data_IF_500054055676
#
_entry.id   IF_500054055676
#
_cell.length_a   1.000
_cell.length_b   1.000
_cell.length_c   1.000
_cell.angle_alpha   90.00
_cell.angle_beta   90.00
_cell.angle_gamma   90.00
#
_symmetry.space_group_name_H-M   'P 1'
#
loop_
_entity.id
_entity.type
_entity.pdbx_description
1 polymer ?
#
# COMPACT_ATOMS: atom_id res chain seq x y z
N UNK A 1 -47.31 1.14 10.40
CA UNK A 1 -46.62 2.68 11.11
C UNK A 1 -45.65 2.90 9.82
N UNK A 2 -45.26 4.29 9.47
CA UNK A 2 -43.99 4.18 8.33
C UNK A 2 -42.96 4.94 9.36
N UNK A 3 -41.61 4.44 8.88
CA UNK A 3 -40.78 4.97 9.95
C UNK A 3 -40.35 6.44 9.13
N UNK A 4 -40.14 7.57 10.18
CA UNK A 4 -40.24 8.73 10.17
C UNK A 4 -38.62 9.17 10.25
N UNK A 5 -38.08 8.73 8.89
CA UNK A 5 -36.56 9.00 8.30
C UNK A 5 -36.90 10.60 8.35
N UNK A 6 -35.73 10.95 9.30
CA UNK A 6 -35.23 12.55 9.78
C UNK A 6 -33.76 13.01 9.16
N UNK A 7 -33.12 11.94 9.01
CA UNK A 7 -32.06 11.90 8.76
C UNK A 7 -31.55 11.65 7.09
N UNK A 8 -31.04 12.97 6.33
CA UNK A 8 -30.25 12.91 5.13
C UNK A 8 -28.99 13.01 4.91
N UNK A 9 -28.33 11.89 4.22
CA UNK A 9 -26.56 11.89 3.63
C UNK A 9 -26.60 12.51 2.40
N UNK A 10 -25.74 13.42 2.56
CA UNK A 10 -25.52 14.70 1.62
C UNK A 10 -23.61 14.34 1.72
N UNK A 11 -23.21 13.90 0.57
CA UNK A 11 -21.62 13.61 -0.05
C UNK A 11 -21.81 14.72 -1.65
N UNK A 12 -19.88 14.94 -1.62
CA UNK A 12 -19.80 15.66 -2.94
C UNK A 12 -19.58 17.17 -2.52
N UNK A 13 -19.68 17.40 -1.15
CA UNK A 13 -19.25 19.22 -0.71
C UNK A 13 -17.70 18.93 -0.77
N UNK A 14 -17.61 20.67 -1.17
CA UNK A 14 -16.09 20.83 -1.20
C UNK A 14 -15.26 21.30 -0.22
N UNK A 15 -13.81 20.90 -0.10
CA UNK A 15 -13.15 20.71 1.68
C UNK A 15 -13.43 21.67 1.84
N UNK A 16 -13.58 22.94 1.47
CA UNK A 16 -13.81 24.12 2.15
C UNK A 16 -14.94 24.44 3.16
N UNK A 17 -15.96 23.06 3.16
CA UNK A 17 -17.45 23.80 3.22
C UNK A 17 -17.33 23.38 4.88
N UNK A 18 -17.54 24.04 6.06
CA UNK A 18 -17.72 23.80 7.15
C UNK A 18 -19.19 24.10 7.80
N UNK A 19 -19.10 23.53 9.02
CA UNK A 19 -20.66 23.89 9.99
C UNK A 19 -21.59 25.28 9.43
N UNK A 20 -20.33 26.40 9.85
CA UNK A 20 -20.92 27.75 9.47
C UNK A 20 -21.10 27.68 8.12
N UNK A 21 -20.87 27.40 7.18
CA UNK A 21 -20.92 27.64 5.76
C UNK A 21 -22.33 26.88 5.64
N UNK A 22 -21.97 25.42 5.89
CA UNK A 22 -23.50 25.11 5.29
C UNK A 22 -25.04 25.46 5.86
N UNK A 23 -24.67 26.25 7.10
CA UNK A 23 -25.50 27.28 8.21
C UNK A 23 -26.24 27.83 7.20
N UNK A 24 -25.25 29.10 7.18
CA UNK A 24 -25.68 29.92 6.38
C UNK A 24 -26.33 29.50 5.08
N UNK A 25 -25.58 28.77 4.12
CA UNK A 25 -26.20 28.25 3.15
C UNK A 25 -27.84 28.33 3.01
N UNK A 26 -28.30 27.39 4.03
CA UNK A 26 -29.32 26.63 4.17
C UNK A 26 -30.13 27.06 5.13
N UNK A 27 -30.09 28.31 6.46
CA UNK A 27 -31.02 29.35 6.75
C UNK A 27 -31.97 29.97 6.25
N UNK A 28 -31.72 30.10 4.82
CA UNK A 28 -32.82 30.50 3.90
C UNK A 28 -34.11 29.71 3.50
N UNK A 29 -33.86 28.34 4.08
CA UNK A 29 -34.81 27.49 3.48
C UNK A 29 -35.34 26.58 4.67
N UNK A 30 -35.35 27.28 5.99
CA UNK A 30 -35.86 27.01 7.11
C UNK A 30 -34.70 26.55 8.19
N UNK A 31 -35.53 26.86 9.42
CA UNK A 31 -34.56 26.30 10.54
C UNK A 31 -33.73 25.17 10.63
N UNK A 32 -32.64 24.73 10.68
CA UNK A 32 -32.04 23.73 10.87
C UNK A 32 -31.54 22.99 12.29
N UNK A 33 -32.27 21.99 12.35
CA UNK A 33 -31.86 21.25 13.69
C UNK A 33 -30.85 20.77 13.93
N UNK A 34 -29.92 20.18 13.12
CA UNK A 34 -28.48 19.32 13.71
C UNK A 34 -27.86 19.33 12.37
N UNK A 35 -26.56 19.39 12.58
CA UNK A 35 -25.89 19.25 11.10
C UNK A 35 -24.67 18.41 11.78
N UNK A 36 -24.22 16.95 11.25
CA UNK A 36 -23.25 16.46 11.49
C UNK A 36 -22.05 16.35 10.16
N UNK A 37 -21.24 17.09 10.45
CA UNK A 37 -19.60 16.91 10.01
C UNK A 37 -19.28 15.55 10.28
N UNK A 38 -18.84 14.62 9.56
CA UNK A 38 -17.88 13.61 10.49
C UNK A 38 -16.43 14.53 10.81
N UNK A 39 -15.94 14.26 11.62
CA UNK A 39 -14.37 15.12 11.56
C UNK A 39 -13.45 13.91 10.52
N UNK A 40 -13.25 14.64 9.07
CA UNK A 40 -12.23 14.51 8.15
C UNK A 40 -11.14 14.54 8.89
N UNK A 41 -10.18 14.17 9.80
CA UNK A 41 -9.27 14.30 10.42
C UNK A 41 -8.25 15.16 9.17
N UNK A 42 -7.51 15.92 9.46
CA UNK A 42 -6.75 17.12 7.96
C UNK A 42 -6.26 15.81 7.61
N UNK A 43 -5.96 15.83 6.69
CA UNK A 43 -4.81 15.63 6.16
C UNK A 43 -3.18 16.27 6.04
N UNK A 44 -2.88 16.41 7.17
CA UNK A 44 -1.61 17.08 7.72
C UNK A 44 -0.14 16.77 6.41
N UNK A 45 -0.60 17.41 5.18
CA UNK A 45 -0.05 17.06 4.17
C UNK A 45 -0.52 17.48 2.67
N UNK A 46 -0.41 19.10 3.38
CA UNK A 46 -0.64 20.15 1.83
C UNK A 46 0.67 20.60 1.75
N UNK A 47 1.70 20.75 3.13
CA UNK A 47 2.84 21.78 2.96
C UNK A 47 4.02 20.64 2.25
N UNK A 48 3.59 19.71 1.55
CA UNK A 48 5.05 18.95 0.95
C UNK A 48 5.91 19.20 -0.61
N UNK A 49 6.45 20.46 -0.46
CA UNK A 49 7.67 20.17 -1.77
C UNK A 49 8.01 18.88 -2.35
N UNK A 50 7.40 17.90 -1.81
CA UNK A 50 7.64 16.67 -2.04
C UNK A 50 7.06 16.22 -3.55
N UNK A 51 6.01 16.49 -3.06
CA UNK A 51 4.55 15.75 -4.12
C UNK A 51 5.00 16.75 -5.52
N UNK A 52 5.06 17.84 -5.59
CA UNK A 52 5.56 18.94 -6.45
C UNK A 52 6.51 18.13 -7.61
N UNK A 53 7.75 17.81 -6.59
CA UNK A 53 8.69 17.40 -7.38
C UNK A 53 8.87 16.08 -7.69
N UNK A 54 7.71 15.62 -7.79
CA UNK A 54 8.07 13.92 -8.09
C UNK A 54 6.83 13.37 -8.48
N UNK A 55 5.25 13.95 -8.94
CA UNK A 55 3.90 13.90 -9.40
C UNK A 55 3.98 14.55 -10.82
N UNK A 56 4.77 14.70 -11.45
CA UNK A 56 4.38 14.76 -13.05
C UNK A 56 5.21 15.26 -13.75
N UNK A 57 6.36 14.70 -14.63
CA UNK A 57 6.16 15.21 -16.35
C UNK A 57 5.45 13.91 -17.09
N UNK A 58 4.25 14.41 -17.79
CA UNK A 58 2.82 13.97 -18.55
C UNK A 58 2.77 14.98 -19.79
N UNK A 59 3.44 15.11 -20.63
CA UNK A 59 2.68 14.93 -22.27
C UNK A 59 2.37 16.42 -22.66
N UNK A 60 3.40 16.94 -23.31
CA UNK A 60 3.57 18.17 -24.30
C UNK A 60 5.06 18.57 -24.34
N UNK A 61 5.14 18.37 -25.53
CA UNK A 61 5.24 18.31 -27.01
C UNK A 61 6.02 17.75 -27.46
N UNK A 62 5.52 16.47 -28.32
CA UNK A 62 6.05 15.95 -29.71
C UNK A 62 5.38 16.37 -30.66
N UNK A 63 6.27 17.07 -31.51
CA UNK A 63 6.08 17.48 -33.06
C UNK A 63 6.83 18.59 -33.06
N UNK A 64 8.01 18.85 -34.55
CA UNK A 64 8.52 20.18 -34.71
C UNK A 64 10.11 19.72 -34.90
N UNK A 65 10.23 18.74 -36.42
CA UNK A 65 10.85 18.45 -37.14
C UNK A 65 11.99 19.91 -37.85
N UNK A 66 13.32 20.09 -38.08
CA UNK A 66 14.13 21.00 -38.54
C UNK A 66 14.51 22.46 -38.41
N UNK A 67 15.99 22.39 -37.91
CA UNK A 67 17.11 23.19 -38.68
C UNK A 67 18.55 22.92 -38.39
N UNK A 68 19.37 22.53 -38.85
CA UNK A 68 20.75 22.28 -39.35
C UNK A 68 21.88 23.06 -37.86
N UNK A 69 22.65 22.41 -37.83
CA UNK A 69 24.24 23.27 -37.49
C UNK A 69 25.40 21.91 -37.02
N UNK A 70 27.04 22.49 -37.92
CA UNK A 70 27.73 21.24 -37.61
C UNK A 70 28.32 21.28 -36.37
N UNK A 71 29.00 19.97 -36.50
CA UNK A 71 30.22 19.46 -35.37
C UNK A 71 31.29 20.39 -34.61
N UNK A 72 31.11 20.20 -33.18
CA UNK A 72 32.29 19.99 -33.08
C UNK A 72 32.91 19.11 -31.55
N UNK A 73 33.50 18.41 -31.69
CA UNK A 73 34.16 17.61 -30.91
C UNK A 73 34.95 18.21 -29.35
N UNK A 74 34.44 18.22 -28.45
CA UNK A 74 35.60 18.44 -27.15
C UNK A 74 35.03 17.39 -26.32
N UNK A 75 35.78 16.61 -26.14
CA UNK A 75 35.65 15.93 -25.08
C UNK A 75 36.17 15.75 -23.94
N UNK A 76 35.29 15.95 -22.80
CA UNK A 76 35.54 16.70 -21.65
C UNK A 76 35.09 15.38 -20.67
N UNK A 77 36.19 15.05 -19.99
CA UNK A 77 35.84 14.42 -18.97
C UNK A 77 35.10 14.55 -17.60
N UNK A 78 33.67 14.27 -17.78
CA UNK A 78 32.34 14.50 -16.50
C UNK A 78 32.81 13.31 -15.83
N UNK A 79 33.43 14.27 -14.38
CA UNK A 79 33.63 13.01 -13.08
C UNK A 79 32.26 12.41 -12.82
N UNK A 80 32.21 10.96 -12.63
CA UNK A 80 30.91 10.03 -12.00
C UNK A 80 30.78 10.92 -10.81
N UNK A 81 29.29 11.04 -10.91
CA UNK A 81 28.39 11.66 -10.44
C UNK A 81 28.44 11.07 -8.63
N UNK A 82 28.71 11.59 -7.67
CA UNK A 82 28.49 11.08 -6.21
C UNK A 82 27.34 10.77 -6.10
N UNK A 83 27.55 8.81 -5.59
CA UNK A 83 26.92 7.99 -5.57
C UNK A 83 25.96 8.60 -3.96
N UNK A 84 24.65 8.61 -5.32
CA UNK A 84 23.82 8.73 -3.85
C UNK A 84 23.72 8.04 -2.83
N UNK A 85 24.02 8.65 -1.40
CA UNK A 85 24.06 7.96 -0.57
C UNK A 85 22.59 6.48 -0.39
N UNK A 86 22.72 5.30 -0.32
CA UNK A 86 21.89 4.68 -0.92
C UNK A 86 20.76 4.60 0.52
N UNK A 87 19.51 4.43 0.18
CA UNK A 87 18.65 4.77 1.35
C UNK A 87 19.00 2.94 2.23
N UNK A 88 18.57 3.30 3.46
CA UNK A 88 18.74 2.13 4.40
C UNK A 88 17.74 1.51 4.38
N UNK A 89 17.74 -0.11 3.79
CA UNK A 89 16.41 -0.73 3.29
C UNK A 89 16.11 -1.36 5.35
N UNK A 90 14.77 -1.04 5.16
CA UNK A 90 14.03 -1.03 6.81
C UNK A 90 13.76 -2.78 7.07
N UNK A 91 13.84 -3.01 8.23
CA UNK A 91 13.41 -4.92 8.68
C UNK A 91 12.39 -4.58 9.42
N UNK A 92 11.27 -5.48 8.84
CA UNK A 92 9.93 -5.51 9.48
C UNK A 92 9.87 -7.10 9.86
N UNK A 93 9.01 -6.95 11.06
CA UNK A 93 8.53 -8.67 11.58
C UNK A 93 7.14 -8.25 11.81
N UNK A 94 6.37 -10.09 11.62
CA UNK A 94 5.15 -10.68 11.78
C UNK A 94 5.10 -11.67 12.79
N UNK A 95 4.30 -11.36 13.88
CA UNK A 95 4.31 -12.61 14.68
C UNK A 95 3.27 -13.57 14.73
N UNK A 96 3.03 -14.61 13.93
CA UNK A 96 1.93 -15.85 13.22
C UNK A 96 1.13 -16.27 14.28
N UNK A 97 0.16 -16.57 14.45
CA UNK A 97 -0.96 -17.14 14.99
C UNK A 97 -1.41 -17.82 14.01
N UNK A 98 -1.40 -19.45 13.88
CA UNK A 98 -2.22 -20.71 13.29
C UNK A 98 -3.18 -21.17 14.36
N UNK A 99 -4.55 -21.15 14.10
CA UNK A 99 -5.40 -21.30 15.06
C UNK A 99 -5.45 -20.56 16.30
N UNK A 100 -5.17 -21.20 17.05
CA UNK A 100 -5.01 -20.60 18.38
C UNK A 100 -3.64 -20.57 19.22
N UNK A 101 -2.68 -21.00 18.30
CA UNK A 101 -1.17 -21.54 18.55
C UNK A 101 -0.46 -20.59 18.09
N UNK A 102 0.80 -20.20 18.80
CA UNK A 102 1.71 -18.96 17.92
C UNK A 102 2.57 -20.06 17.14
N UNK A 103 2.68 -19.44 15.75
CA UNK A 103 3.42 -20.22 14.55
C UNK A 103 4.68 -19.83 14.72
N UNK A 104 5.04 -19.00 15.24
CA UNK A 104 6.78 -18.05 14.95
C UNK A 104 6.60 -16.69 14.26
N UNK A 105 8.07 -16.18 13.84
CA UNK A 105 8.29 -14.85 13.75
C UNK A 105 8.57 -15.03 12.32
N UNK A 106 8.27 -13.93 11.52
CA UNK A 106 8.83 -13.91 9.92
C UNK A 106 9.48 -12.23 10.42
N UNK A 107 10.86 -12.65 9.74
CA UNK A 107 11.34 -11.10 9.68
C UNK A 107 11.41 -11.17 7.87
N UNK A 108 11.19 -9.59 7.41
CA UNK A 108 11.34 -9.06 6.24
C UNK A 108 12.57 -7.91 5.93
N UNK A 109 12.92 -7.95 4.92
CA UNK A 109 13.53 -6.76 4.64
C UNK A 109 12.90 -5.75 2.89
N UNK A 110 12.82 -4.87 3.78
CA UNK A 110 12.00 -4.01 2.56
C UNK A 110 12.82 -3.62 1.46
N UNK A 111 12.48 -3.33 0.18
CA UNK A 111 13.54 -3.15 -0.62
C UNK A 111 13.27 -1.27 -1.08
N UNK A 112 13.06 -0.69 0.27
CA UNK A 112 13.14 1.11 0.05
C UNK A 112 14.08 1.64 -1.18
N UNK A 113 15.11 1.08 -1.50
CA UNK A 113 16.40 1.48 -2.39
C UNK A 113 16.01 1.22 -3.64
N UNK A 114 14.67 0.54 -4.17
CA UNK A 114 14.16 0.36 -5.67
C UNK A 114 12.22 0.85 -5.48
N UNK A 115 11.72 0.74 -4.28
CA UNK A 115 10.40 0.74 -4.19
C UNK A 115 9.98 1.71 -2.67
N UNK A 116 10.37 2.98 -2.78
CA UNK A 116 10.24 3.61 -1.52
C UNK A 116 9.58 3.76 -1.00
N UNK A 117 8.18 4.09 -2.05
CA UNK A 117 6.88 4.19 -1.30
C UNK A 117 6.19 3.04 -0.83
N UNK A 118 6.24 2.14 -1.65
CA UNK A 118 5.44 0.89 -1.18
C UNK A 118 6.00 0.17 -0.34
N UNK A 119 7.44 0.10 -0.16
CA UNK A 119 8.42 -0.47 1.40
C UNK A 119 7.76 0.61 2.64
N UNK A 120 7.70 2.02 2.27
CA UNK A 120 7.48 3.05 3.70
C UNK A 120 6.14 2.63 3.81
N UNK A 121 4.79 2.54 3.35
CA UNK A 121 3.85 2.01 3.12
C UNK A 121 3.41 0.82 4.26
N UNK A 122 3.90 -0.60 4.04
CA UNK A 122 4.35 -1.84 3.82
C UNK A 122 4.85 -1.32 6.09
N UNK A 123 5.69 -0.46 5.90
CA UNK A 123 6.46 -0.26 6.97
C UNK A 123 5.55 0.40 7.83
N UNK A 124 5.08 1.54 7.78
CA UNK A 124 4.15 2.24 8.76
C UNK A 124 2.91 1.19 9.22
N UNK A 125 2.31 0.27 7.82
CA UNK A 125 1.63 -0.66 8.55
C UNK A 125 1.84 -1.66 9.15
N UNK A 126 3.27 -2.06 9.75
CA UNK A 126 3.77 -2.64 10.87
C UNK A 126 3.78 -2.17 11.62
N UNK A 127 4.54 -1.19 12.30
CA UNK A 127 4.71 -0.36 13.32
C UNK A 127 3.20 0.19 13.83
N UNK A 128 2.10 0.73 12.52
CA UNK A 128 0.88 0.95 13.49
C UNK A 128 1.15 2.37 13.90
N UNK A 129 2.11 3.21 13.30
CA UNK A 129 2.41 4.81 13.46
C UNK A 129 1.54 5.60 12.97
N UNK A 130 0.47 5.43 12.16
CA UNK A 130 -0.40 6.10 11.28
C UNK A 130 -1.94 5.76 11.77
N UNK A 131 -2.20 5.03 13.32
CA UNK A 131 -2.98 4.54 13.74
C UNK A 131 -3.92 3.58 13.61
N UNK A 132 -3.58 2.90 12.24
CA UNK A 132 -4.07 1.37 11.98
C UNK A 132 -2.96 0.69 10.73
N UNK A 133 -2.61 -0.59 10.69
CA UNK A 133 -1.97 -1.14 10.59
C UNK A 133 -2.35 -2.83 10.38
N UNK A 134 -1.14 -3.95 10.29
CA UNK A 134 -1.13 -5.21 10.09
C UNK A 134 -1.92 -6.16 11.39
N UNK A 135 -1.71 -5.72 12.63
CA UNK A 135 -1.78 -6.26 13.68
C UNK A 135 -3.33 -6.83 14.25
N UNK A 136 -3.78 -7.77 14.38
CA UNK A 136 -4.55 -8.47 14.76
C UNK A 136 -5.26 -8.56 12.78
N UNK A 137 -4.95 -8.71 11.77
CA UNK A 137 -5.88 -8.88 10.72
C UNK A 137 -4.65 -10.36 10.32
N UNK A 138 -5.87 -10.76 9.28
CA UNK A 138 -5.10 -11.98 8.99
C UNK A 138 -4.79 -12.06 7.15
N UNK A 139 -4.34 -13.70 7.09
CA UNK A 139 -4.07 -14.29 6.02
C UNK A 139 -5.30 -15.24 5.31
N UNK A 140 -5.94 -14.37 4.55
CA UNK A 140 -7.26 -14.33 3.92
C UNK A 140 -7.65 -15.42 3.13
N UNK A 141 -6.09 -15.50 2.16
CA UNK A 141 -6.43 -16.27 1.00
C UNK A 141 -4.83 -17.40 0.77
N UNK A 142 -5.15 -18.24 1.19
CA UNK A 142 -3.99 -19.00 1.07
C UNK A 142 -3.89 -20.00 -0.26
N UNK A 143 -3.17 -20.01 -1.22
CA UNK A 143 -3.28 -21.41 -2.19
C UNK A 143 -1.20 -21.94 -2.07
N UNK A 144 -1.52 -23.44 -1.92
CA UNK A 144 -0.32 -24.05 -1.66
C UNK A 144 0.22 -24.00 -3.13
N UNK A 145 1.94 -23.60 -2.97
CA UNK A 145 2.65 -24.08 -4.23
C UNK A 145 2.37 -22.20 -5.23
N UNK A 146 2.09 -21.51 -4.62
CA UNK A 146 1.13 -19.60 -4.73
C UNK A 146 1.86 -19.27 -3.93
N UNK A 147 1.03 -18.52 -2.67
CA UNK A 147 1.26 -17.43 -2.12
C UNK A 147 0.29 -17.61 -0.85
N UNK A 148 0.66 -16.93 0.09
CA UNK A 148 -0.11 -16.48 0.69
C UNK A 148 -0.46 -14.84 0.68
N UNK A 149 -1.55 -14.91 1.02
CA UNK A 149 -2.37 -13.26 0.72
C UNK A 149 -3.08 -12.72 1.94
N UNK A 150 -2.54 -11.59 2.33
CA UNK A 150 -3.26 -10.76 3.86
C UNK A 150 -3.15 -9.49 3.65
N UNK A 151 -2.81 -8.75 4.58
CA UNK A 151 -3.43 -7.24 4.78
C UNK A 151 -4.39 -6.52 4.57
N UNK A 152 -5.63 -7.26 4.54
CA UNK A 152 -6.88 -6.77 4.62
C UNK A 152 -7.15 -6.45 6.21
N UNK A 153 -6.81 -5.37 6.66
CA UNK A 153 -7.26 -5.33 8.25
C UNK A 153 -8.56 -4.44 8.43
N UNK A 154 -9.40 -4.09 7.53
CA UNK A 154 -10.74 -3.51 7.34
C UNK A 154 -12.16 -4.30 7.33
N UNK A 155 -11.79 -5.83 6.11
CA UNK A 155 -12.91 -6.67 5.94
C UNK A 155 -12.46 -7.48 6.04
N UNK A 156 -11.37 -8.13 5.99
CA UNK A 156 -10.63 -8.77 6.68
C UNK A 156 -10.97 -10.73 5.63
N UNK A 157 -11.39 -10.36 4.24
CA UNK A 157 -12.16 -10.92 3.30
C UNK A 157 -11.62 -10.85 1.80
N UNK A 158 -10.54 -9.64 1.56
CA UNK A 158 -9.99 -9.65 0.44
C UNK A 158 -10.86 -8.37 -0.04
N UNK A 159 -11.61 -7.99 0.30
CA UNK A 159 -11.89 -6.93 -0.08
C UNK A 159 -11.96 -5.31 0.02
N UNK A 160 -10.94 -5.28 1.32
CA UNK A 160 -10.96 -3.95 2.17
C UNK A 160 -9.26 -3.74 2.30
N UNK A 161 -8.85 -2.80 2.92
CA UNK A 161 -7.31 -2.50 3.31
C UNK A 161 -7.73 -0.93 2.93
N UNK A 162 -6.01 -0.40 3.15
CA UNK A 162 -6.06 1.01 2.62
C UNK A 162 -4.34 1.09 3.11
N UNK A 163 -4.25 2.38 1.92
CA UNK A 163 -2.40 2.97 2.31
C UNK A 163 -2.30 3.46 3.38
N UNK A 164 -0.98 4.32 3.56
CA UNK A 164 -1.07 5.48 4.48
C UNK A 164 -1.14 6.72 3.41
N UNK A 165 -1.40 6.66 2.06
CA UNK A 165 -1.38 7.38 1.30
C UNK A 165 -2.89 7.93 0.78
N UNK A 166 -4.02 7.10 1.31
CA UNK A 166 -5.44 6.84 0.43
C UNK A 166 -5.77 5.40 0.81
N UNK A 167 -6.74 5.30 -0.04
CA UNK A 167 -7.37 4.25 -0.18
C UNK A 167 -6.33 3.16 -1.13
N UNK A 168 -5.83 3.88 -2.10
CA UNK A 168 -4.86 3.34 -3.36
C UNK A 168 -4.09 4.16 -3.46
N UNK A 169 -2.60 3.56 -4.25
CA UNK A 169 -1.58 4.11 -4.64
C UNK A 169 -0.80 3.41 -5.97
N UNK A 170 -0.34 4.50 -6.70
CA UNK A 170 0.11 3.69 -8.15
C UNK A 170 1.24 2.42 -7.69
N UNK A 171 1.45 1.89 -9.11
CA UNK A 171 2.31 0.75 -9.06
C UNK A 171 3.70 1.63 -9.45
N UNK A 172 4.81 1.91 -8.46
CA UNK A 172 5.72 1.83 -8.06
C UNK A 172 6.75 1.90 -9.54
N UNK A 173 6.68 0.36 -9.53
CA UNK A 173 7.86 0.25 -11.25
C UNK A 173 7.64 -1.60 -10.51
N UNK A 174 8.68 -2.11 -11.47
CA UNK A 174 8.54 -3.46 -11.78
C UNK A 174 9.53 -4.11 -11.97
N UNK A 175 10.66 -3.33 -11.49
CA UNK A 175 12.16 -3.88 -11.31
C UNK A 175 12.33 -5.18 -10.94
N UNK A 176 11.96 -5.62 -9.65
CA UNK A 176 11.90 -6.19 -8.96
C UNK A 176 10.90 -7.64 -9.17
N UNK A 177 11.47 -9.16 -9.89
CA UNK A 177 10.70 -10.09 -10.03
C UNK A 177 10.42 -10.99 -9.21
N UNK A 178 9.19 -11.62 -9.27
CA UNK A 178 8.84 -13.09 -8.88
C UNK A 178 9.85 -14.25 -8.74
N UNK A 179 10.64 -14.71 -8.35
CA UNK A 179 11.76 -15.34 -9.13
C UNK A 179 11.68 -16.52 -8.25
N UNK A 180 11.38 -15.98 -6.25
CA UNK A 180 11.76 -17.44 -5.72
C UNK A 180 10.46 -17.35 -4.35
N UNK A 181 10.40 -18.20 -3.42
CA UNK A 181 9.56 -18.35 -2.31
C UNK A 181 10.07 -17.09 -1.22
N UNK A 182 9.12 -16.73 -0.45
CA UNK A 182 9.81 -15.72 0.33
C UNK A 182 9.63 -14.58 -0.30
N UNK A 183 9.15 -14.03 -0.99
CA UNK A 183 9.06 -12.68 -1.29
C UNK A 183 7.74 -11.90 -1.66
N UNK A 184 7.98 -10.75 -0.84
CA UNK A 184 6.57 -9.86 -0.65
C UNK A 184 6.21 -8.99 -1.98
N UNK A 185 5.30 -9.00 -2.09
CA UNK A 185 4.15 -8.08 -3.80
C UNK A 185 3.17 -7.96 -3.14
N UNK A 186 2.74 -6.75 -3.63
CA UNK A 186 1.60 -5.91 -3.77
C UNK A 186 0.19 -6.84 -4.24
N UNK A 187 -1.04 -7.31 -3.41
CA UNK A 187 -2.16 -7.59 -3.77
C UNK A 187 -3.02 -6.15 -4.36
N UNK A 188 -3.19 -6.39 -5.67
CA UNK A 188 -4.16 -5.28 -6.52
C UNK A 188 -5.27 -5.71 -6.93
N UNK A 189 -5.86 -4.81 -7.55
CA UNK A 189 -7.08 -5.07 -8.79
C UNK A 189 -7.03 -4.54 -9.92
N UNK A 190 -6.07 -4.66 -10.33
CA UNK A 190 -5.71 -3.92 -11.69
C UNK A 190 -4.24 -2.82 -11.26
N UNK A 191 -4.29 -2.24 -12.30
CA UNK A 191 -3.01 -1.13 -12.63
C UNK A 191 -3.28 -0.10 -11.43
N UNK A 192 -2.55 0.31 -10.63
CA UNK A 192 -2.18 1.83 -9.83
C UNK A 192 -3.61 1.39 -8.66
N UNK A 193 -3.08 -0.05 -8.18
CA UNK A 193 -4.61 -0.15 -7.41
C UNK A 193 -4.02 -0.38 -5.62
N UNK A 194 -2.77 -0.41 -5.84
CA UNK A 194 -2.15 -1.18 -4.64
C UNK A 194 -2.64 -0.32 -3.40
N UNK A 195 -3.10 -1.23 -2.01
CA UNK A 195 -3.74 -0.56 -0.99
C UNK A 195 -2.34 -1.20 0.68
N UNK A 196 -3.00 -2.01 1.33
CA UNK A 196 -2.37 -2.96 2.26
C UNK A 196 -2.21 -4.24 2.21
N UNK A 197 -3.03 -4.86 0.92
CA UNK A 197 -2.89 -6.56 0.93
C UNK A 197 -1.74 -6.61 -0.46
N UNK A 198 -1.15 -7.88 0.55
CA UNK A 198 0.46 -8.00 -0.01
C UNK A 198 -0.02 -9.32 -0.08
N UNK A 199 0.97 -10.45 -0.56
CA UNK A 199 1.20 -11.92 -0.63
C UNK A 199 2.78 -12.23 -0.06
N UNK A 200 2.92 -13.52 0.57
CA UNK A 200 4.39 -13.59 0.20
C UNK A 200 4.24 -14.81 -1.10
N UNK A 201 4.81 -15.11 -1.63
CA UNK A 201 5.21 -16.02 -2.80
C UNK A 201 5.71 -17.25 -1.95
N UNK A 202 5.05 -18.69 -2.29
CA UNK A 202 5.97 -20.14 -1.64
C UNK A 202 6.64 -20.77 -2.98
N UNK A 203 6.42 -20.41 -4.21
CA UNK A 203 6.91 -20.49 -5.11
C UNK A 203 7.46 -19.78 -6.18
N UNK A 204 8.12 -20.01 -7.29
CA UNK A 204 8.19 -19.06 -8.05
C UNK A 204 6.83 -18.34 -9.28
N UNK A 205 6.73 -17.10 -9.23
CA UNK A 205 5.39 -16.69 -9.64
C UNK A 205 5.15 -15.39 -10.66
N UNK A 206 6.42 -15.97 -11.68
CA UNK A 206 6.89 -14.52 -12.93
C UNK A 206 5.53 -14.56 -13.70
N UNK A 207 4.60 -15.46 -14.07
CA UNK A 207 3.24 -14.87 -14.32
C UNK A 207 2.68 -13.51 -13.85
N UNK A 208 3.60 -13.16 -12.66
CA UNK A 208 2.84 -11.82 -12.01
C UNK A 208 3.36 -10.84 -12.17
N UNK A 209 4.93 -10.94 -12.75
CA UNK A 209 5.87 -9.57 -13.28
C UNK A 209 5.43 -9.10 -14.18
N UNK A 210 5.11 -7.61 -13.71
CA UNK A 210 4.88 -6.09 -14.28
C UNK A 210 3.28 -6.73 -14.42
N UNK A 211 2.95 -6.56 -13.34
CA UNK A 211 1.80 -6.63 -12.74
C UNK A 211 1.26 -6.13 -11.39
N UNK A 212 2.24 -7.07 -10.44
CA UNK A 212 2.43 -6.72 -8.90
C UNK A 212 3.73 -6.32 -8.40
N UNK A 213 3.83 -5.48 -7.86
CA UNK A 213 4.79 -4.46 -7.51
C UNK A 213 5.90 -5.41 -6.47
N UNK A 214 6.91 -6.16 -6.21
CA UNK A 214 7.88 -6.89 -5.43
C UNK A 214 8.64 -5.42 -4.81
N UNK A 215 8.93 -6.14 -3.51
CA UNK A 215 8.97 -4.85 -2.55
C UNK A 215 9.89 -5.38 -1.27
N UNK A 216 10.13 -7.02 -1.38
CA UNK A 216 10.81 -7.01 0.02
C UNK A 216 10.88 -8.58 -0.34
N UNK A 217 11.73 -8.79 0.57
CA UNK A 217 12.41 -10.26 0.72
C UNK A 217 12.18 -10.68 2.03
N UNK A 218 12.06 -12.47 2.52
CA UNK A 218 11.67 -12.90 3.64
C UNK A 218 13.59 -13.99 4.33
N UNK A 219 13.96 -12.81 5.23
CA UNK A 219 15.25 -12.83 5.86
C UNK A 219 15.06 -14.32 6.64
N UNK A 220 14.36 -14.51 7.54
CA UNK A 220 13.49 -15.23 8.48
C UNK A 220 12.40 -15.70 8.53
N UNK A 221 12.22 -16.82 9.10
CA UNK A 221 10.76 -17.43 9.08
C UNK A 221 10.50 -18.45 8.43
N UNK A 222 11.55 -18.96 7.28
CA UNK A 222 10.48 -19.53 6.01
C UNK A 222 9.95 -20.68 6.18
N UNK A 223 10.23 -21.45 8.02
CA UNK A 223 9.82 -22.89 8.01
C UNK A 223 8.08 -22.25 8.49
N UNK A 224 7.69 -21.17 9.39
CA UNK A 224 6.63 -20.49 9.67
C UNK A 224 5.57 -20.02 8.46
N UNK A 225 6.62 -19.61 7.08
CA UNK A 225 5.90 -19.20 6.15
C UNK A 225 5.35 -21.06 5.21
N UNK A 226 5.77 -22.29 5.14
CA UNK A 226 5.49 -23.44 5.15
C UNK A 226 4.29 -23.77 6.39
N UNK A 227 4.44 -23.61 6.98
CA UNK A 227 3.19 -24.05 8.13
C UNK A 227 1.79 -22.65 7.67
N UNK A 228 1.78 -21.70 7.30
CA UNK A 228 0.97 -21.13 6.22
C UNK A 228 0.40 -21.62 5.45
N UNK A 229 1.42 -22.00 4.68
CA UNK A 229 1.03 -22.64 3.72
C UNK A 229 0.04 -23.83 3.60
N UNK A 230 0.64 -24.52 4.41
CA UNK A 230 0.07 -25.92 4.42
C UNK A 230 -1.40 -26.19 5.36
N UNK A 231 -1.72 -24.35 5.64
CA UNK A 231 -3.27 -24.07 5.76
C UNK A 231 -3.92 -23.94 4.68
N UNK A 232 -3.16 -23.91 3.58
CA UNK A 232 -4.46 -23.51 2.28
C UNK A 232 -4.98 -24.59 1.69
N UNK A 233 -5.30 -24.03 0.64
CA UNK A 233 -6.70 -25.13 -0.23
C UNK A 233 -6.64 -24.40 -1.39
N UNK A 234 -7.35 -24.93 -2.35
CA UNK A 234 -7.38 -24.56 -4.07
C UNK A 234 -8.04 -23.55 -4.36
N UNK A 235 -8.85 -23.19 -3.60
CA UNK A 235 -9.84 -22.06 -3.66
C UNK A 235 -9.62 -21.30 -3.11
N UNK A 236 -8.27 -20.91 -2.13
CA UNK A 236 -7.43 -19.81 -1.70
C UNK A 236 -8.47 -20.03 0.06
N UNK A 237 -9.35 -21.11 0.38
CA UNK A 237 -9.92 -20.75 1.89
C UNK A 237 -9.01 -21.21 2.91
N UNK A 238 -8.48 -20.72 3.82
CA UNK A 238 -7.63 -21.16 4.88
C UNK A 238 -8.40 -22.34 5.79
N UNK A 239 -7.60 -23.70 6.04
CA UNK A 239 -8.53 -24.60 7.06
C UNK A 239 -8.24 -24.36 8.59
N UNK A 240 -7.57 -23.68 8.70
CA UNK A 240 -7.82 -22.24 10.32
C UNK A 240 -6.72 -21.14 10.16
N UNK A 241 -7.61 -20.69 10.77
CA UNK A 241 -7.69 -18.65 10.58
C UNK A 241 -5.91 -18.87 11.11
N UNK A 242 -5.61 -17.94 10.04
CA UNK A 242 -3.68 -17.35 10.67
C UNK A 242 -3.82 -15.92 10.03
N UNK A 243 -3.45 -15.42 11.99
CA UNK A 243 -3.09 -14.43 12.34
C UNK A 243 -2.08 -13.47 12.41
N UNK A 244 -2.07 -12.26 11.84
CA UNK A 244 -0.97 -11.29 12.39
C UNK A 244 -1.20 -10.97 14.13
N UNK A 245 -0.39 -11.89 14.69
CA UNK A 245 -0.58 -11.18 16.08
C UNK A 245 0.11 -9.94 16.52
N UNK A 246 1.30 -10.28 16.30
CA UNK A 246 2.43 -8.83 16.50
C UNK A 246 2.50 -8.25 15.32
N UNK A 247 3.17 -7.39 14.98
CA UNK A 247 3.79 -6.87 13.93
C UNK A 247 4.54 -5.31 14.47
N UNK A 248 6.01 -5.00 13.51
CA UNK A 248 6.70 -4.18 13.90
C UNK A 248 8.02 -3.81 13.01
N UNK A 249 8.86 -2.91 13.41
CA UNK A 249 9.97 -2.80 13.12
C UNK A 249 11.14 -2.91 14.29
N UNK A 250 12.57 -3.66 13.40
CA UNK A 250 13.58 -3.85 13.54
C UNK A 250 14.51 -2.01 13.85
N UNK A 251 14.51 -1.67 14.86
CA UNK A 251 15.51 -0.42 14.86
C UNK A 251 16.96 -0.73 15.34
#
# INVERSE_FOLDING_TARGET
MAANKRVLYVGGLAEEVDEKVLHAAFIPFGDITDIQIPLDYETVWTDDDWLKKFSGKTIEEAEGEAASGETTNTATQEGEPPAKKGRVNPQVYMDIKIGNKPAGRLRFLLRADIVPMTAENFRCLCTHEKGFGFKGSCFHRIIPQFMCQGGDFTNHNGTGGKSIYGRKFDDENFVLKHTAPGQLSMANSGPNSNGSQFFITTDKTDWLDGKHVVFGDLVEGMDVVRAMEAQGSKDGKPKQKVIISDCGEYV
#
